data_IF_893772590823
#
_entry.id   IF_893772590823
#
_cell.length_a   1.000
_cell.length_b   1.000
_cell.length_c   1.000
_cell.angle_alpha   90.00
_cell.angle_beta   90.00
_cell.angle_gamma   90.00
#
_symmetry.space_group_name_H-M   'P 1'
#
loop_
_entity.id
_entity.type
_entity.pdbx_description
1 polymer ?
#
# COMPACT_ATOMS: atom_id res chain seq x y z
N UNK A 1 17.87 -1.97 -7.00
CA UNK A 1 16.50 -1.84 -7.10
C UNK A 1 16.05 -1.62 -8.02
N UNK A 2 14.63 -2.93 -8.11
CA UNK A 2 14.33 -3.46 -9.93
C UNK A 2 14.06 -2.18 -10.48
N UNK A 3 14.71 -2.05 -11.47
CA UNK A 3 13.77 -0.48 -12.41
C UNK A 3 12.67 -0.98 -12.90
N UNK A 4 11.90 -1.81 -12.42
CA UNK A 4 10.45 -1.88 -12.83
C UNK A 4 9.92 -2.56 -11.99
N UNK A 5 9.47 -2.38 -10.84
CA UNK A 5 8.74 -3.28 -9.88
C UNK A 5 7.55 -3.90 -10.08
N UNK A 6 6.48 -3.27 -10.81
CA UNK A 6 4.95 -3.76 -11.13
C UNK A 6 4.94 -3.82 -12.37
N UNK A 7 4.24 -4.63 -13.39
CA UNK A 7 4.06 -5.07 -14.55
C UNK A 7 2.15 -4.82 -14.51
N UNK A 8 1.62 -3.63 -15.27
CA UNK A 8 0.16 -3.85 -15.10
C UNK A 8 -0.73 -5.05 -15.91
N UNK A 9 -1.51 -5.83 -15.36
CA UNK A 9 -2.30 -6.73 -16.29
C UNK A 9 -3.82 -6.83 -15.94
N UNK A 10 -4.22 -6.86 -17.47
CA UNK A 10 -5.72 -6.51 -16.99
C UNK A 10 -6.45 -8.18 -17.31
N UNK A 11 -7.20 -8.30 -16.72
CA UNK A 11 -7.04 -9.74 -16.38
C UNK A 11 -8.58 -10.27 -17.25
N UNK A 12 -9.56 -9.79 -17.63
CA UNK A 12 -10.40 -9.85 -18.55
C UNK A 12 -9.99 -9.84 -19.80
N UNK A 13 -8.92 -8.94 -20.05
CA UNK A 13 -8.29 -8.79 -21.78
C UNK A 13 -7.36 -10.76 -21.93
N UNK A 14 -6.45 -10.41 -20.89
CA UNK A 14 -5.51 -11.77 -20.67
C UNK A 14 -6.42 -12.97 -21.21
N UNK A 15 -7.42 -12.90 -20.36
CA UNK A 15 -8.05 -14.05 -20.34
C UNK A 15 -8.71 -14.12 -21.64
N UNK A 16 -9.27 -13.19 -22.17
CA UNK A 16 -10.02 -13.12 -23.66
C UNK A 16 -8.82 -13.90 -24.63
N UNK A 17 -7.91 -13.34 -24.49
CA UNK A 17 -6.79 -13.34 -25.85
C UNK A 17 -5.95 -15.21 -25.58
N UNK A 18 -6.41 -15.58 -24.25
CA UNK A 18 -5.91 -16.84 -24.59
C UNK A 18 -6.45 -18.07 -24.05
N UNK A 19 -7.92 -17.96 -23.80
CA UNK A 19 -9.12 -19.20 -24.21
C UNK A 19 -8.45 -20.13 -24.93
N UNK A 20 -7.85 -19.84 -25.92
CA UNK A 20 -7.22 -21.39 -26.76
C UNK A 20 -6.07 -22.33 -26.17
N UNK A 21 -5.34 -21.41 -25.49
CA UNK A 21 -4.13 -21.51 -24.70
C UNK A 21 -4.19 -22.97 -23.79
N UNK A 22 -3.57 -24.01 -23.64
CA UNK A 22 -3.22 -25.08 -22.37
C UNK A 22 -2.87 -24.00 -21.20
N UNK A 23 -2.75 -24.86 -20.17
CA UNK A 23 -1.86 -23.98 -18.66
C UNK A 23 -0.57 -24.05 -18.91
N UNK A 24 0.07 -24.66 -19.60
CA UNK A 24 1.26 -24.75 -19.71
C UNK A 24 1.35 -23.98 -20.93
N UNK A 25 1.07 -23.75 -21.90
CA UNK A 25 1.04 -22.64 -22.59
C UNK A 25 1.15 -21.42 -22.37
N UNK A 26 -0.08 -21.19 -21.55
CA UNK A 26 -0.16 -19.96 -20.69
C UNK A 26 0.59 -19.70 -19.03
N UNK A 27 1.15 -20.30 -18.48
CA UNK A 27 2.70 -20.52 -18.44
C UNK A 27 3.61 -19.71 -19.19
N UNK A 28 4.21 -20.28 -19.87
CA UNK A 28 5.13 -20.16 -20.64
C UNK A 28 5.31 -18.55 -21.55
N UNK A 29 3.69 -18.42 -22.18
CA UNK A 29 3.45 -16.93 -21.92
C UNK A 29 3.50 -15.62 -21.37
N UNK A 30 3.01 -16.46 -19.90
CA UNK A 30 3.27 -15.41 -18.67
C UNK A 30 4.77 -15.06 -18.54
N UNK A 31 5.56 -16.31 -18.50
CA UNK A 31 6.69 -16.09 -18.04
C UNK A 31 7.72 -15.45 -19.20
N UNK A 32 7.50 -15.37 -20.30
CA UNK A 32 8.26 -14.48 -21.33
C UNK A 32 7.60 -13.13 -21.47
N UNK A 33 6.25 -12.44 -20.82
CA UNK A 33 5.80 -11.87 -20.72
C UNK A 33 6.88 -10.57 -19.36
N UNK A 34 6.84 -11.43 -18.66
CA UNK A 34 7.59 -11.15 -17.10
C UNK A 34 9.11 -10.80 -17.42
N UNK A 35 9.50 -11.53 -18.53
CA UNK A 35 10.83 -11.31 -18.79
C UNK A 35 11.34 -10.16 -19.70
N UNK A 36 10.33 -10.00 -20.78
CA UNK A 36 10.14 -8.88 -21.40
C UNK A 36 9.93 -7.37 -21.23
N UNK A 37 9.42 -7.62 -19.92
CA UNK A 37 9.08 -6.54 -19.13
C UNK A 37 10.27 -6.22 -18.61
N UNK A 38 10.81 -6.64 -17.86
CA UNK A 38 11.96 -6.62 -17.06
C UNK A 38 13.59 -6.49 -18.27
N UNK A 39 13.18 -7.32 -19.47
CA UNK A 39 14.27 -6.33 -19.98
C UNK A 39 14.14 -5.46 -21.54
N UNK A 40 12.93 -4.23 -21.33
CA UNK A 40 12.74 -3.43 -21.77
C UNK A 40 11.32 -3.56 -22.65
N UNK A 41 11.01 -4.56 -23.05
CA UNK A 41 9.69 -4.41 -24.35
C UNK A 41 10.12 -5.65 -25.51
N UNK A 42 11.57 -6.02 -25.50
CA UNK A 42 11.78 -7.27 -26.62
C UNK A 42 12.49 -8.57 -25.82
N UNK A 43 12.38 -9.50 -26.50
CA UNK A 43 13.39 -9.99 -26.20
C UNK A 43 14.07 -10.57 -27.51
N UNK A 44 15.36 -11.56 -27.55
CA UNK A 44 15.70 -12.41 -28.87
C UNK A 44 15.14 -13.53 -29.16
N UNK A 45 14.71 -13.36 -30.43
CA UNK A 45 13.88 -14.77 -31.09
C UNK A 45 14.71 -15.74 -31.36
N UNK A 46 15.19 -16.48 -30.09
CA UNK A 46 15.97 -17.69 -31.06
C UNK A 46 15.36 -18.82 -29.48
N UNK A 47 14.96 -19.95 -30.04
CA UNK A 47 14.31 -20.93 -29.15
C UNK A 47 15.05 -21.47 -27.71
N UNK A 48 16.03 -21.33 -28.16
CA UNK A 48 17.01 -22.02 -26.94
C UNK A 48 16.94 -21.24 -25.79
N UNK A 49 17.22 -19.70 -26.16
CA UNK A 49 16.71 -18.51 -25.48
C UNK A 49 15.28 -18.65 -24.42
N UNK A 50 14.61 -18.49 -25.82
CA UNK A 50 13.10 -18.21 -25.44
C UNK A 50 12.68 -19.66 -24.47
N UNK A 51 13.50 -21.00 -24.39
CA UNK A 51 12.65 -21.96 -23.88
C UNK A 51 12.84 -22.08 -22.77
N UNK A 52 14.57 -21.13 -21.96
CA UNK A 52 14.86 -21.27 -20.75
C UNK A 52 14.15 -20.58 -19.85
N UNK A 53 13.50 -19.17 -20.94
CA UNK A 53 12.77 -17.97 -20.31
C UNK A 53 11.84 -18.83 -19.56
N UNK A 54 10.93 -19.46 -20.48
CA UNK A 54 9.67 -20.54 -20.32
C UNK A 54 9.86 -21.15 -19.76
N UNK A 55 11.02 -21.83 -18.82
CA UNK A 55 11.37 -22.91 -18.49
C UNK A 55 10.98 -24.35 -18.57
N UNK A 56 11.17 -24.49 -20.48
CA UNK A 56 10.87 -25.14 -20.70
C UNK A 56 12.24 -26.59 -21.37
N UNK A 57 11.86 -27.73 -21.59
CA UNK A 57 13.38 -28.44 -22.30
C UNK A 57 12.78 -27.98 -23.72
N UNK A 58 13.94 -27.94 -24.54
CA UNK A 58 13.60 -27.57 -26.05
C UNK A 58 12.91 -28.23 -26.78
N UNK A 59 12.78 -29.34 -26.42
CA UNK A 59 12.08 -30.36 -26.96
C UNK A 59 10.52 -30.20 -27.15
N UNK A 60 10.39 -29.68 -26.10
CA UNK A 60 8.97 -29.21 -25.42
C UNK A 60 8.62 -27.57 -25.53
N UNK A 61 9.38 -26.65 -25.52
CA UNK A 61 8.92 -25.77 -26.33
C UNK A 61 8.93 -25.42 -27.67
N UNK A 62 9.58 -26.14 -28.75
CA UNK A 62 9.25 -26.30 -30.26
C UNK A 62 7.83 -26.64 -30.42
N UNK A 63 7.38 -27.46 -29.14
CA UNK A 63 6.26 -28.19 -29.75
C UNK A 63 4.88 -27.43 -29.60
N UNK A 64 5.24 -26.20 -28.65
CA UNK A 64 4.52 -25.12 -28.67
C UNK A 64 4.59 -23.48 -28.41
N UNK A 65 5.73 -23.80 -28.95
CA UNK A 65 6.42 -22.54 -29.87
C UNK A 65 5.51 -21.88 -31.30
N UNK A 66 5.20 -22.40 -32.28
CA UNK A 66 4.41 -21.95 -32.91
C UNK A 66 3.18 -21.02 -32.53
N UNK A 67 2.28 -22.16 -32.02
CA UNK A 67 1.31 -21.26 -31.23
C UNK A 67 1.27 -20.20 -30.25
N UNK A 68 2.68 -19.96 -29.11
CA UNK A 68 2.79 -18.74 -28.29
C UNK A 68 3.31 -17.79 -29.45
N UNK A 69 3.93 -18.03 -30.70
CA UNK A 69 4.79 -16.92 -30.88
C UNK A 69 4.04 -16.32 -31.99
N UNK A 70 2.35 -16.71 -32.31
CA UNK A 70 1.74 -15.98 -33.07
C UNK A 70 0.90 -14.96 -32.20
N UNK A 71 1.29 -14.66 -30.66
CA UNK A 71 0.65 -13.66 -29.75
C UNK A 71 1.85 -12.64 -29.54
N UNK A 72 3.30 -12.73 -30.49
CA UNK A 72 4.10 -11.95 -30.50
C UNK A 72 4.70 -11.36 -31.81
N UNK A 73 4.86 -9.97 -31.90
CA UNK A 73 5.36 -9.68 -32.90
C UNK A 73 6.91 -9.82 -32.96
N UNK A 74 7.54 -10.61 -34.41
CA UNK A 74 8.69 -10.82 -34.59
C UNK A 74 9.21 -9.28 -35.56
N UNK A 75 10.52 -9.08 -35.52
CA UNK A 75 10.94 -8.10 -36.27
C UNK A 75 12.71 -7.90 -35.54
N UNK A 76 13.30 -8.10 -36.75
CA UNK A 76 14.72 -7.77 -36.75
C UNK A 76 15.64 -8.76 -35.86
N UNK A 77 14.85 -10.25 -35.77
CA UNK A 77 15.67 -11.11 -34.52
C UNK A 77 15.21 -10.91 -33.44
N UNK A 78 14.03 -10.26 -33.20
CA UNK A 78 13.48 -9.84 -31.89
C UNK A 78 12.50 -10.25 -31.82
N UNK A 79 12.05 -10.63 -30.83
CA UNK A 79 10.25 -10.60 -30.24
C UNK A 79 9.80 -9.70 -29.29
N UNK A 80 8.34 -9.03 -29.28
CA UNK A 80 8.14 -7.74 -28.76
C UNK A 80 6.34 -8.28 -29.13
N UNK A 81 5.92 -7.53 -28.21
CA UNK A 81 4.57 -7.81 -27.85
C UNK A 81 3.83 -6.01 -28.19
N UNK A 82 2.77 -5.64 -28.62
CA UNK A 82 2.60 -4.62 -28.60
C UNK A 82 1.51 -3.99 -27.28
N UNK A 83 1.05 -4.56 -26.57
CA UNK A 83 0.31 -4.69 -25.45
C UNK A 83 1.31 -4.12 -24.16
N UNK A 84 2.44 -4.44 -24.11
CA UNK A 84 3.14 -4.62 -23.23
C UNK A 84 3.94 -3.73 -23.40
N UNK A 85 4.47 -3.56 -24.99
CA UNK A 85 5.19 -2.50 -24.73
C UNK A 85 4.82 -1.15 -24.53
N UNK A 86 3.24 -0.37 -24.73
CA UNK A 86 2.33 0.52 -24.62
C UNK A 86 2.72 0.56 -23.06
N UNK A 87 2.07 -0.27 -22.29
CA UNK A 87 2.11 -0.03 -20.78
C UNK A 87 3.50 -0.11 -19.99
N UNK A 88 4.79 -0.14 -21.26
CA UNK A 88 6.01 -0.22 -20.75
C UNK A 88 6.14 1.50 -20.73
N UNK A 89 5.87 2.26 -21.99
CA UNK A 89 5.49 3.65 -21.87
C UNK A 89 4.95 4.18 -20.92
N UNK A 90 4.04 3.83 -20.54
CA UNK A 90 3.00 4.55 -19.26
C UNK A 90 3.59 4.41 -18.06
N UNK A 91 4.69 3.17 -17.75
CA UNK A 91 4.87 3.06 -16.68
C UNK A 91 6.41 4.15 -16.53
N UNK A 92 7.03 4.04 -17.77
CA UNK A 92 8.34 4.85 -17.75
C UNK A 92 8.05 6.67 -17.21
N UNK A 93 6.51 6.79 -18.47
CA UNK A 93 6.30 8.06 -18.05
C UNK A 93 6.02 8.65 -16.68
N UNK A 94 4.84 7.60 -15.83
CA UNK A 94 4.81 7.84 -14.64
C UNK A 94 6.07 7.95 -13.70
N UNK A 95 7.21 7.08 -13.95
CA UNK A 95 8.33 6.80 -13.11
C UNK A 95 9.03 8.29 -13.28
N UNK A 96 9.19 8.79 -14.51
CA UNK A 96 9.94 9.98 -14.68
C UNK A 96 9.45 11.05 -14.21
N UNK A 97 7.85 11.32 -13.99
CA UNK A 97 6.84 12.26 -13.64
C UNK A 97 7.31 12.23 -12.26
N UNK A 98 7.25 11.05 -11.32
CA UNK A 98 7.56 10.97 -9.85
C UNK A 98 9.15 11.40 -9.56
N UNK A 99 9.65 11.09 -10.43
CA UNK A 99 11.32 11.33 -9.84
C UNK A 99 11.61 12.75 -10.03
N UNK A 100 11.12 13.24 -11.10
CA UNK A 100 10.93 14.91 -11.49
C UNK A 100 10.34 15.61 -10.46
N UNK A 101 9.25 15.21 -9.96
CA UNK A 101 8.65 15.83 -9.48
C UNK A 101 8.96 16.14 -7.24
N UNK A 102 9.66 14.47 -6.94
CA UNK A 102 10.72 14.03 -5.87
C UNK A 102 11.71 15.27 -5.94
N UNK A 103 12.27 15.32 -7.00
CA UNK A 103 13.61 15.69 -7.62
C UNK A 103 13.27 17.73 -6.98
N UNK A 104 12.18 18.24 -7.39
CA UNK A 104 11.55 19.36 -7.30
C UNK A 104 11.31 19.38 -5.32
N UNK A 105 10.57 18.64 -4.94
CA UNK A 105 10.46 18.63 -3.64
C UNK A 105 12.12 18.48 -3.06
N UNK A 106 12.65 17.58 -3.23
CA UNK A 106 13.91 17.63 -2.13
C UNK A 106 14.65 18.54 -2.97
N UNK A 107 14.99 19.26 -3.84
CA UNK A 107 15.55 20.67 -3.57
C UNK A 107 15.00 21.47 -2.96
N UNK A 108 13.25 21.76 -2.63
CA UNK A 108 12.81 22.87 -2.15
C UNK A 108 13.24 22.32 -0.45
N UNK A 109 13.01 21.49 -0.34
CA UNK A 109 13.31 20.99 1.52
C UNK A 109 14.63 21.06 1.46
N UNK A 110 16.17 20.66 0.44
CA UNK A 110 16.91 21.36 0.61
C UNK A 110 17.60 22.85 1.07
N UNK A 111 16.83 23.37 0.11
CA UNK A 111 17.22 25.02 0.52
C UNK A 111 16.31 25.31 1.94
N UNK A 112 15.33 25.13 2.35
CA UNK A 112 14.99 25.71 3.48
C UNK A 112 15.69 24.54 5.01
N UNK A 113 16.33 23.46 4.52
CA UNK A 113 17.04 22.93 5.79
C UNK A 113 18.68 23.66 5.91
N UNK A 114 19.10 24.29 5.07
CA UNK A 114 20.02 24.97 4.62
C UNK A 114 19.64 26.15 5.32
N UNK A 115 19.01 26.63 5.35
CA UNK A 115 18.63 28.29 6.17
C UNK A 115 18.77 27.83 7.89
N UNK A 116 18.24 26.75 7.98
CA UNK A 116 18.23 26.04 9.27
C UNK A 116 19.42 25.44 10.18
N UNK A 117 20.36 25.36 9.28
CA UNK A 117 21.52 24.06 9.72
C UNK A 117 22.56 25.28 10.15
N UNK A 118 22.13 25.98 11.36
CA UNK A 118 22.78 25.88 12.30
C UNK A 118 22.65 25.59 13.86
N UNK A 119 22.25 24.03 13.69
CA UNK A 119 22.07 23.60 14.83
C UNK A 119 23.54 23.26 15.46
N UNK A 120 23.22 24.17 16.61
CA UNK A 120 24.63 23.79 17.73
C UNK A 120 24.51 22.21 18.60
N UNK A 121 24.84 21.66 17.71
CA UNK A 121 25.04 20.11 18.48
C UNK A 121 26.40 20.01 19.52
N UNK A 122 26.73 21.22 19.55
CA UNK A 122 27.83 21.23 21.02
C UNK A 122 27.55 21.44 22.17
N UNK A 123 26.35 21.80 23.12
CA UNK A 123 26.17 21.84 24.08
C UNK A 123 25.94 20.79 25.14
N UNK A 124 25.90 19.56 24.85
CA UNK A 124 24.98 18.22 25.96
C UNK A 124 25.46 16.93 25.29
N UNK A 125 26.99 17.06 25.06
CA UNK A 125 27.14 15.33 25.45
C UNK A 125 28.08 14.92 26.49
N UNK A 126 27.95 15.10 27.98
CA UNK A 126 28.29 14.51 28.73
C UNK A 126 27.60 13.57 29.71
N UNK A 127 28.05 12.09 28.69
CA UNK A 127 28.00 11.46 29.42
C UNK A 127 28.47 10.99 30.45
N UNK A 128 28.95 11.20 31.56
CA UNK A 128 30.51 10.95 32.57
C UNK A 128 29.78 9.15 32.88
N UNK A 129 31.10 8.71 33.12
CA UNK A 129 30.73 6.89 33.37
C UNK A 129 30.86 7.17 34.97
N UNK A 130 29.82 7.52 35.88
CA UNK A 130 29.90 7.46 36.97
C UNK A 130 30.26 6.22 37.62
N UNK A 131 31.60 6.01 37.92
CA UNK A 131 32.16 4.34 38.42
C UNK A 131 32.07 4.84 40.00
N UNK A 132 31.09 5.46 41.04
CA UNK A 132 31.23 5.47 42.47
C UNK A 132 30.25 4.70 42.74
N UNK A 133 31.09 3.98 43.80
CA UNK A 133 30.81 3.10 44.81
C UNK A 133 29.50 2.13 44.80
N UNK A 134 29.81 1.03 44.65
CA UNK A 134 28.84 -0.25 45.04
C UNK A 134 29.50 -0.69 46.41
N UNK A 135 29.97 -0.39 47.38
CA UNK A 135 30.43 0.11 48.65
C UNK A 135 29.63 0.08 49.89
N UNK A 136 28.23 1.58 49.42
CA UNK A 136 27.85 1.64 50.68
C UNK A 136 26.28 1.58 50.96
N UNK A 137 25.72 0.62 50.09
CA UNK A 137 24.54 -0.06 50.25
C UNK A 137 24.67 -1.28 51.35
N UNK A 138 25.58 -1.89 51.95
CA UNK A 138 25.67 -2.79 52.90
C UNK A 138 25.68 -2.02 54.58
N UNK A 139 25.82 -0.99 54.69
CA UNK A 139 25.38 -0.60 56.74
C UNK A 139 24.48 0.41 56.50
N UNK A 140 23.66 0.59 55.45
CA UNK A 140 22.36 1.30 56.14
C UNK A 140 21.32 0.42 56.11
N UNK A 141 21.55 -0.70 57.17
CA UNK A 141 20.15 -1.69 57.21
C UNK A 141 20.06 -1.53 58.95
N UNK A 142 21.13 -1.14 59.40
CA UNK A 142 21.06 -1.34 60.70
C UNK A 142 21.00 0.16 61.55
N UNK A 143 20.36 0.96 61.42
CA UNK A 143 19.69 1.97 62.41
C UNK A 143 18.19 2.23 62.36
N UNK A 144 17.52 1.97 63.63
CA UNK A 144 15.94 1.65 63.68
C UNK A 144 15.86 2.93 63.87
N UNK A 145 14.94 3.60 63.74
CA UNK A 145 13.51 4.46 64.71
C UNK A 145 13.64 6.23 64.98
N UNK A 146 12.00 6.49 65.76
CA UNK A 146 12.11 7.85 65.25
C UNK A 146 12.06 9.10 64.51
N UNK A 147 10.75 9.26 64.03
CA UNK A 147 9.32 9.24 64.31
C UNK A 147 8.45 10.72 63.84
N UNK A 148 7.92 11.34 63.07
CA UNK A 148 6.95 12.28 63.16
C UNK A 148 7.05 13.17 61.88
N UNK A 149 5.95 12.75 61.33
CA UNK A 149 5.26 13.64 60.40
C UNK A 149 4.26 14.82 60.70
N UNK A 150 4.17 15.86 59.97
CA UNK A 150 2.49 16.53 59.68
C UNK A 150 2.55 16.73 58.15
N UNK A 151 1.46 17.23 57.74
CA UNK A 151 0.00 17.51 58.20
C UNK A 151 -0.76 17.86 56.47
N UNK A 152 -1.74 16.98 56.45
CA UNK A 152 -2.87 17.17 54.87
C UNK A 152 -3.60 18.36 55.35
N UNK A 153 -3.44 19.50 55.08
CA UNK A 153 -4.96 20.60 54.91
C UNK A 153 -5.14 20.63 53.28
N UNK A 154 -6.19 20.51 53.61
CA UNK A 154 -7.30 20.95 52.72
C UNK A 154 -7.95 21.84 52.73
N UNK A 155 -7.72 22.77 51.70
CA UNK A 155 -8.39 24.06 51.48
C UNK A 155 -8.33 24.40 49.76
N UNK A 156 -9.34 24.54 49.72
CA UNK A 156 -10.17 24.87 48.32
C UNK A 156 -10.56 26.24 47.90
N UNK A 157 -10.97 26.66 46.31
CA UNK A 157 -11.25 27.92 45.58
C UNK A 157 -9.50 28.57 45.32
N UNK A 158 -9.53 28.57 44.11
CA UNK A 158 -10.95 29.15 43.02
C UNK A 158 -10.29 29.28 41.91
N UNK A 159 -11.11 29.48 40.77
CA UNK A 159 -10.91 29.75 39.09
C UNK A 159 -10.47 30.68 39.19
N UNK A 160 -8.58 31.20 38.23
CA UNK A 160 -8.49 32.13 37.07
C UNK A 160 -7.51 31.66 36.17
N UNK A 161 -8.22 31.98 34.55
CA UNK A 161 -7.41 31.59 33.18
C UNK A 161 -6.06 32.47 33.05
N UNK A 162 -5.70 31.55 32.63
CA UNK A 162 -5.07 31.93 31.33
C UNK A 162 -3.68 31.41 31.19
N UNK A 163 -3.66 30.28 29.63
CA UNK A 163 -2.82 31.01 28.55
C UNK A 163 -3.36 30.15 27.47
N UNK A 164 -3.34 30.82 26.22
CA UNK A 164 -4.10 30.80 24.81
C UNK A 164 -3.17 30.07 24.25
N UNK A 165 -3.72 28.72 23.33
CA UNK A 165 -3.46 27.92 22.81
C UNK A 165 -3.33 28.75 20.76
N UNK A 166 -2.82 28.20 19.65
CA UNK A 166 -2.40 29.26 18.59
C UNK A 166 -3.83 29.24 18.13
N UNK A 167 -3.86 30.08 17.12
CA UNK A 167 -5.20 30.68 16.77
C UNK A 167 -6.02 30.04 15.77
N UNK A 168 -6.92 29.82 16.03
CA UNK A 168 -8.01 28.95 14.59
C UNK A 168 -8.38 30.30 14.38
N UNK A 169 -8.22 30.32 12.99
CA UNK A 169 -8.26 31.60 11.35
C UNK A 169 -10.10 30.86 11.39
N UNK A 170 -11.09 32.22 11.88
CA UNK A 170 -12.48 32.60 12.10
C UNK A 170 -12.63 32.22 10.23
N UNK A 171 -13.60 31.15 10.33
CA UNK A 171 -13.90 31.06 8.74
C UNK A 171 -15.02 32.10 8.52
N UNK A 172 -14.75 32.31 6.98
CA UNK A 172 -15.97 33.35 6.46
C UNK A 172 -17.10 32.79 6.83
N UNK A 173 -18.42 33.75 7.14
CA UNK A 173 -19.66 33.40 6.73
C UNK A 173 -20.22 32.97 5.48
N UNK A 174 -20.53 31.78 5.34
CA UNK A 174 -21.10 31.29 4.15
C UNK A 174 -19.55 29.98 3.55
N UNK A 175 -18.97 29.61 4.15
CA UNK A 175 -18.31 28.70 3.92
C UNK A 175 -18.92 27.26 4.40
N UNK A 176 -19.13 26.53 2.79
CA UNK A 176 -19.86 25.37 3.01
C UNK A 176 -18.61 24.54 3.55
N UNK A 177 -18.20 23.51 3.93
CA UNK A 177 -17.34 22.28 3.84
C UNK A 177 -17.42 21.38 2.63
N UNK A 178 -16.45 21.14 2.20
CA UNK A 178 -16.63 20.22 1.14
C UNK A 178 -16.29 18.67 1.99
N UNK A 179 -17.36 17.75 1.61
CA UNK A 179 -17.92 16.48 1.61
C UNK A 179 -16.64 15.86 1.06
N UNK A 180 -15.70 15.14 2.43
CA UNK A 180 -14.69 14.21 2.55
C UNK A 180 -14.82 12.90 2.08
N UNK A 181 -14.16 11.95 1.78
CA UNK A 181 -14.44 10.68 1.62
C UNK A 181 -14.44 10.19 3.35
N UNK A 182 -14.50 10.19 4.10
CA UNK A 182 -14.85 10.04 5.51
C UNK A 182 -16.71 10.38 5.72
N UNK A 183 -16.84 11.51 5.01
CA UNK A 183 -18.21 12.41 5.33
C UNK A 183 -19.06 10.71 4.21
N UNK A 184 -18.99 10.73 3.11
CA UNK A 184 -19.72 10.20 1.97
C UNK A 184 -19.61 8.17 2.62
N UNK A 185 -18.36 7.78 3.59
CA UNK A 185 -18.62 6.74 3.91
C UNK A 185 -19.79 6.55 5.28
N UNK A 186 -19.39 7.55 6.15
CA UNK A 186 -20.38 7.59 6.98
C UNK A 186 -22.25 8.09 6.72
N UNK A 187 -22.04 8.62 5.58
CA UNK A 187 -23.74 8.44 4.95
C UNK A 187 -24.01 7.06 4.53
N UNK A 188 -23.21 6.26 4.12
CA UNK A 188 -23.60 5.36 3.14
C UNK A 188 -23.84 4.21 4.40
N UNK A 189 -23.13 4.39 5.91
CA UNK A 189 -23.20 3.90 6.81
C UNK A 189 -24.57 4.25 7.91
N UNK A 190 -25.67 5.27 7.69
CA UNK A 190 -26.26 5.93 8.30
C UNK A 190 -27.36 5.36 7.36
N UNK A 191 -27.38 5.12 6.05
CA UNK A 191 -28.63 4.54 4.79
C UNK A 191 -28.63 3.35 5.53
N UNK A 192 -28.02 2.72 5.50
CA UNK A 192 -27.97 1.02 5.88
C UNK A 192 -28.29 1.33 7.25
N UNK A 193 -27.81 1.71 8.76
CA UNK A 193 -28.60 2.05 9.72
C UNK A 193 -30.19 2.23 8.99
N UNK A 194 -30.85 3.06 8.49
CA UNK A 194 -32.05 3.79 8.66
C UNK A 194 -32.80 2.42 8.24
N UNK A 195 -32.23 1.65 7.02
CA UNK A 195 -32.58 0.24 6.07
C UNK A 195 -33.30 -0.88 7.31
N UNK A 196 -32.51 -0.69 8.54
CA UNK A 196 -32.56 -2.18 8.95
C UNK A 196 -33.67 -1.66 10.42
N UNK A 197 -33.51 0.00 10.81
CA UNK A 197 -34.28 0.06 11.82
C UNK A 197 -35.94 0.15 11.09
N UNK A 198 -36.12 0.28 9.77
CA UNK A 198 -37.31 -0.12 8.95
C UNK A 198 -37.97 -2.12 9.02
N UNK A 199 -37.02 -2.99 9.40
CA UNK A 199 -37.34 -3.87 9.48
C UNK A 199 -37.42 -4.36 10.90
N UNK A 200 -37.31 -3.64 11.83
CA UNK A 200 -37.83 -4.21 13.19
C UNK A 200 -38.61 -3.47 13.87
N UNK A 201 -39.30 -2.54 12.91
CA UNK A 201 -40.81 -1.61 13.62
C UNK A 201 -42.02 -2.40 12.83
N UNK A 202 -41.89 -3.60 11.83
CA UNK A 202 -42.96 -4.08 11.44
C UNK A 202 -42.96 -5.66 12.00
N UNK A 203 -43.34 -6.12 13.43
CA UNK A 203 -43.42 -6.79 13.76
C UNK A 203 -44.16 -8.28 13.17
N UNK A 204 -43.52 -9.47 12.64
CA UNK A 204 -44.22 -10.52 11.98
C UNK A 204 -45.30 -10.85 11.76
N UNK A 205 -45.75 -10.74 10.86
CA UNK A 205 -46.76 -11.79 10.52
C UNK A 205 -46.21 -12.74 9.22
N UNK A 206 -46.19 -14.28 9.46
CA UNK A 206 -46.32 -15.44 8.63
C UNK A 206 -46.36 -15.35 7.28
N UNK A 207 -45.60 -15.53 6.63
CA UNK A 207 -45.87 -16.76 5.30
C UNK A 207 -44.91 -17.86 4.89
N UNK A 208 -44.89 -18.83 4.66
CA UNK A 208 -43.40 -19.38 3.74
C UNK A 208 -44.16 -19.21 2.83
N UNK A 209 -42.61 -19.96 1.90
CA UNK A 209 -42.91 -19.83 0.49
C UNK A 209 -42.05 -18.55 -0.52
N UNK A 210 -41.85 -19.22 -1.03
CA UNK A 210 -41.22 -20.57 -1.96
C UNK A 210 -40.00 -20.97 -2.53
N UNK A 211 -38.61 -21.62 -2.02
CA UNK A 211 -37.51 -22.40 -2.19
C UNK A 211 -37.57 -22.69 -3.93
N UNK A 212 -37.45 -21.46 -4.78
CA UNK A 212 -37.29 -21.93 -6.35
C UNK A 212 -36.18 -22.88 -6.55
N UNK A 213 -36.66 -24.38 -6.43
CA UNK A 213 -35.92 -25.24 -6.87
C UNK A 213 -35.65 -25.31 -8.75
N UNK A 214 -34.42 -25.13 -9.03
CA UNK A 214 -34.49 -25.58 -10.64
C UNK A 214 -34.71 -26.82 -10.89
N UNK A 215 -35.47 -26.83 -12.18
CA UNK A 215 -35.67 -28.74 -12.13
C UNK A 215 -34.04 -28.89 -13.11
N UNK A 216 -33.97 -30.31 -12.63
CA UNK A 216 -32.65 -30.57 -13.25
C UNK A 216 -32.96 -31.63 -14.58
N UNK A 217 -32.07 -31.38 -15.82
CA UNK A 217 -32.66 -31.89 -16.80
C UNK A 217 -32.26 -33.78 -16.81
N UNK A 218 -33.33 -34.50 -16.90
CA UNK A 218 -33.24 -35.55 -17.08
C UNK A 218 -32.55 -35.76 -18.92
N UNK A 219 -31.58 -37.22 -18.94
CA UNK A 219 -30.92 -37.30 -20.08
C UNK A 219 -32.19 -38.65 -20.46
N UNK A 220 -32.01 -38.43 -22.00
CA UNK A 220 -32.33 -39.19 -22.86
C UNK A 220 -31.78 -40.31 -23.43
#
# INVERSE_FOLDING_TARGET
MSERPFMQLYVSDFVGDTLQLSTEQIGAYMLLLMAMWNAGGSLPDDDARLARVARLPLKRWRAISAELLAFFEREGGEIGHGRLTKELRKARLKSEARAAAGARGGAATALKTKAHARANADVLARHSPESRNQMEKASAFSARGAREGPEISIGGREAASGSRGPGQRKKPRGWIRPKTHSDAANAIIEEIRGYDHGRTATGDEGAGGTVLLLPAIRPD
#
